data_IF_985561923853
#
_entry.id   IF_985561923853
#
_cell.length_a   1.000
_cell.length_b   1.000
_cell.length_c   1.000
_cell.angle_alpha   90.00
_cell.angle_beta   90.00
_cell.angle_gamma   90.00
#
_symmetry.space_group_name_H-M   'P 1'
#
loop_
_entity.id
_entity.type
_entity.pdbx_description
1 polymer ?
#
# COMPACT_ATOMS: atom_id res chain seq x y z
N UNK A 1 19.28 6.34 7.94
CA UNK A 1 18.10 5.70 7.21
C UNK A 1 16.84 4.62 7.84
N UNK A 2 16.21 5.86 8.30
CA UNK A 2 15.16 5.20 9.13
C UNK A 2 13.89 4.62 7.91
N UNK A 3 13.46 3.90 8.48
CA UNK A 3 12.64 2.80 8.04
C UNK A 3 11.04 3.53 7.95
N UNK A 4 10.32 3.84 6.50
CA UNK A 4 9.24 4.55 6.97
C UNK A 4 8.35 4.21 7.54
N UNK A 5 8.06 3.07 8.66
CA UNK A 5 7.05 2.19 9.26
C UNK A 5 8.35 1.68 10.68
N UNK A 6 8.61 2.18 11.78
CA UNK A 6 8.83 1.60 12.67
C UNK A 6 7.70 1.41 13.50
N UNK A 7 5.76 1.26 13.46
CA UNK A 7 5.29 1.02 14.05
C UNK A 7 4.28 0.52 13.37
N UNK A 8 3.14 0.08 13.24
CA UNK A 8 2.11 -0.70 12.85
C UNK A 8 0.84 0.79 12.32
N UNK A 9 0.05 0.21 11.75
CA UNK A 9 -1.36 1.61 11.17
C UNK A 9 -1.95 1.80 12.76
N UNK A 10 -1.42 1.01 13.65
CA UNK A 10 -2.22 1.45 15.08
C UNK A 10 -1.33 2.25 16.15
N UNK A 11 0.27 2.50 16.14
CA UNK A 11 1.23 2.89 16.29
C UNK A 11 1.82 2.00 17.46
N UNK A 12 1.95 0.60 16.72
CA UNK A 12 2.71 -0.37 17.75
C UNK A 12 4.32 -0.11 17.17
N UNK A 13 5.07 -0.53 18.17
CA UNK A 13 6.44 -0.98 17.91
C UNK A 13 6.43 -2.73 17.24
N UNK A 14 7.20 -3.03 16.49
CA UNK A 14 7.88 -4.49 15.93
C UNK A 14 7.52 -5.67 17.39
N UNK A 15 8.67 -5.05 18.44
CA UNK A 15 8.31 -6.02 19.53
C UNK A 15 7.52 -5.96 21.10
N UNK A 16 6.68 -4.85 20.41
CA UNK A 16 5.42 -5.16 21.23
C UNK A 16 4.46 -6.05 21.31
N UNK A 17 4.15 -6.89 22.27
CA UNK A 17 3.03 -8.03 22.07
C UNK A 17 1.85 -7.64 21.43
N UNK A 18 1.13 -6.34 21.20
CA UNK A 18 0.51 -5.48 20.54
C UNK A 18 0.61 -5.77 18.92
N UNK A 19 2.18 -6.00 18.64
CA UNK A 19 2.56 -6.37 17.00
C UNK A 19 2.16 -7.92 16.70
N UNK A 20 2.59 -8.37 17.79
CA UNK A 20 2.28 -10.07 17.92
C UNK A 20 0.38 -10.50 17.46
N UNK A 21 -0.59 -9.38 18.02
CA UNK A 21 -1.74 -10.02 18.12
C UNK A 21 -2.29 -8.89 16.89
N UNK A 22 -2.01 -8.08 16.25
CA UNK A 22 -1.99 -7.41 15.06
C UNK A 22 -1.85 -8.12 13.52
N UNK A 23 -0.57 -8.91 14.07
CA UNK A 23 0.05 -10.42 13.00
C UNK A 23 -1.05 -11.37 13.09
N UNK A 24 -1.51 -11.91 14.17
CA UNK A 24 -2.26 -12.51 14.44
C UNK A 24 -4.07 -12.18 13.63
N UNK A 25 -3.78 -11.28 14.03
CA UNK A 25 -5.70 -10.50 13.56
C UNK A 25 -5.49 -10.45 11.89
N UNK A 26 -4.49 -10.02 11.31
CA UNK A 26 -3.93 -10.43 9.74
C UNK A 26 -4.17 -11.58 9.44
N UNK A 27 -3.71 -12.63 9.98
CA UNK A 27 -3.74 -13.97 9.54
C UNK A 27 -5.14 -14.41 9.78
N UNK A 28 -5.99 -13.99 11.12
CA UNK A 28 -7.27 -14.83 10.81
C UNK A 28 -8.48 -14.51 10.73
N UNK A 29 -8.36 -12.64 10.82
CA UNK A 29 -9.40 -11.72 10.28
C UNK A 29 -9.68 -11.45 9.34
N UNK A 30 -10.50 -12.13 8.28
CA UNK A 30 -10.57 -11.46 6.96
C UNK A 30 -10.68 -9.74 6.78
N UNK A 31 -11.98 -9.30 7.24
CA UNK A 31 -12.49 -8.19 7.89
C UNK A 31 -11.32 -7.08 8.12
N UNK A 32 -10.63 -7.31 8.88
CA UNK A 32 -9.22 -6.96 9.25
C UNK A 32 -8.20 -6.76 8.53
N UNK A 33 -8.00 -7.71 7.89
CA UNK A 33 -7.15 -7.92 6.97
C UNK A 33 -7.00 -6.80 5.76
N UNK A 34 -8.59 -7.16 5.57
CA UNK A 34 -9.17 -6.22 4.21
C UNK A 34 -8.99 -4.65 4.56
N UNK A 35 -9.30 -3.77 5.69
CA UNK A 35 -9.47 -2.81 5.74
C UNK A 35 -7.85 -2.43 6.10
N UNK A 36 -6.74 -2.69 6.61
CA UNK A 36 -5.73 -2.84 6.50
C UNK A 36 -5.08 -2.37 5.07
N UNK A 37 -5.59 -3.37 4.24
CA UNK A 37 -4.93 -3.18 2.46
C UNK A 37 -5.82 -2.49 2.22
N UNK A 38 -6.88 -1.72 2.00
CA UNK A 38 -7.82 -0.50 1.72
C UNK A 38 -7.28 0.59 2.58
N UNK A 39 -6.84 0.77 3.70
CA UNK A 39 -6.34 1.99 3.95
C UNK A 39 -4.85 2.44 3.45
N UNK A 40 -4.32 1.04 3.18
CA UNK A 40 -2.89 1.54 2.67
C UNK A 40 -3.08 1.66 1.21
N UNK A 41 -3.94 0.92 0.62
CA UNK A 41 -4.28 1.58 -0.56
C UNK A 41 -4.73 3.44 -1.35
N UNK A 42 -5.69 3.44 -0.35
CA UNK A 42 -6.53 5.04 0.07
C UNK A 42 -5.23 5.92 0.23
N UNK A 43 -4.19 5.63 0.97
CA UNK A 43 -2.90 6.40 1.25
C UNK A 43 -2.43 6.53 0.02
N UNK A 44 -1.85 5.65 -0.47
CA UNK A 44 -1.18 5.22 -1.87
C UNK A 44 -1.58 6.35 -2.85
N UNK A 45 -3.07 6.25 -3.13
CA UNK A 45 -3.96 7.08 -4.18
C UNK A 45 -3.98 8.50 -3.66
N UNK A 46 -3.97 8.80 -2.30
CA UNK A 46 -4.07 10.34 -1.83
C UNK A 46 -2.61 10.70 -1.95
N UNK A 47 -1.48 10.56 -1.60
CA UNK A 47 0.04 10.34 -1.86
C UNK A 47 0.57 11.19 -2.98
N UNK A 48 -0.60 10.16 -4.19
CA UNK A 48 -0.07 10.48 -5.37
C UNK A 48 -1.21 11.69 -6.28
N UNK A 49 -2.66 11.53 -5.42
CA UNK A 49 -3.38 13.18 -6.01
C UNK A 49 -2.63 14.16 -5.56
N UNK A 50 -2.16 14.12 -4.31
CA UNK A 50 -0.95 15.40 -3.91
C UNK A 50 -0.38 15.82 -4.58
N UNK A 51 0.90 14.25 -5.47
CA UNK A 51 2.29 14.63 -6.48
C UNK A 51 1.56 15.30 -7.69
N UNK A 52 0.21 14.48 -8.25
CA UNK A 52 -0.14 15.58 -9.08
C UNK A 52 -0.77 17.04 -9.42
N UNK A 53 -1.32 16.85 -8.30
CA UNK A 53 -1.47 18.10 -7.80
C UNK A 53 -0.19 19.32 -7.90
N UNK A 54 0.59 19.01 -7.20
CA UNK A 54 2.36 20.00 -7.56
C UNK A 54 2.88 19.74 -8.40
N UNK A 55 2.43 18.77 -9.48
CA UNK A 55 3.11 18.78 -10.88
C UNK A 55 2.19 19.83 -11.82
N UNK A 56 0.69 19.73 -11.36
CA UNK A 56 0.14 20.72 -12.12
C UNK A 56 0.29 22.01 -11.97
N UNK A 57 0.46 22.30 -10.35
CA UNK A 57 0.65 23.81 -10.31
C UNK A 57 1.82 23.98 -10.27
N UNK A 58 3.06 23.45 -10.90
CA UNK A 58 4.35 23.42 -10.60
C UNK A 58 4.90 24.06 -9.49
N UNK A 59 4.63 23.46 -8.37
CA UNK A 59 4.67 23.81 -7.03
C UNK A 59 5.95 22.85 -6.39
N UNK A 60 5.68 21.70 -7.25
CA UNK A 60 6.96 20.64 -6.81
C UNK A 60 8.61 21.26 -6.85
N UNK A 61 9.19 20.45 -5.67
CA UNK A 61 10.77 20.70 -5.17
C UNK A 61 11.27 20.22 -5.88
N UNK A 62 12.53 20.46 -7.13
CA UNK A 62 13.47 19.70 -7.87
C UNK A 62 14.41 18.85 -6.96
N UNK A 63 14.57 19.11 -5.51
CA UNK A 63 14.78 18.12 -4.69
C UNK A 63 13.88 17.09 -3.97
N UNK A 64 13.05 17.25 -3.81
CA UNK A 64 11.84 16.29 -3.67
C UNK A 64 11.54 15.55 -5.02
N UNK A 65 11.57 15.25 -6.25
CA UNK A 65 12.41 14.43 -6.97
C UNK A 65 12.93 14.14 -7.16
N UNK A 66 14.35 14.60 -6.45
CA UNK A 66 15.84 13.72 -6.65
C UNK A 66 15.58 12.64 -5.20
N UNK A 67 14.83 13.53 -4.54
CA UNK A 67 14.63 12.18 -2.73
C UNK A 67 14.31 10.83 -3.17
N UNK A 68 12.92 11.37 -3.77
CA UNK A 68 11.71 10.26 -4.56
C UNK A 68 12.37 9.36 -4.98
N UNK A 69 12.88 9.78 -6.19
CA UNK A 69 14.11 8.71 -6.44
C UNK A 69 15.29 8.00 -6.15
N UNK A 70 15.62 8.78 -5.43
CA UNK A 70 16.93 8.15 -4.77
C UNK A 70 18.04 8.45 -5.86
N UNK A 71 18.52 9.80 -6.36
CA UNK A 71 18.70 10.10 -7.22
C UNK A 71 19.84 11.01 -6.26
N UNK A 72 21.10 11.47 -7.02
CA UNK A 72 21.77 12.27 -6.25
C UNK A 72 22.08 13.39 -6.85
N UNK A 73 22.32 14.73 -5.90
CA UNK A 73 22.41 15.76 -6.17
C UNK A 73 22.76 16.15 -8.09
N UNK A 74 23.38 15.56 -8.32
CA UNK A 74 24.20 15.99 -9.19
C UNK A 74 23.74 15.00 -11.07
N UNK A 75 22.69 14.63 -10.45
CA UNK A 75 21.43 13.71 -11.50
C UNK A 75 21.40 15.25 -12.50
N UNK A 76 21.24 14.77 -13.73
CA UNK A 76 21.39 15.51 -15.10
C UNK A 76 19.91 15.25 -15.79
N UNK A 77 19.09 14.45 -15.21
CA UNK A 77 17.96 14.08 -15.83
C UNK A 77 16.46 15.28 -15.47
N UNK A 78 16.17 15.06 -16.62
CA UNK A 78 14.71 16.56 -16.78
C UNK A 78 14.19 16.30 -15.26
N UNK A 79 13.63 17.35 -15.24
CA UNK A 79 12.59 17.38 -13.90
C UNK A 79 10.99 16.64 -14.64
N UNK A 80 10.85 16.59 -16.27
CA UNK A 80 9.87 16.07 -16.94
C UNK A 80 10.03 14.67 -16.57
N UNK A 81 11.28 13.73 -17.33
CA UNK A 81 11.49 12.46 -17.24
C UNK A 81 11.65 11.85 -15.59
N UNK A 82 11.98 12.77 -14.32
CA UNK A 82 11.97 12.53 -13.00
C UNK A 82 10.14 12.02 -12.84
N UNK A 83 8.97 13.32 -13.12
CA UNK A 83 7.81 13.54 -12.70
C UNK A 83 7.22 11.93 -13.37
N UNK A 84 7.75 11.73 -14.60
CA UNK A 84 7.37 10.69 -15.27
C UNK A 84 7.76 8.97 -15.10
N UNK A 85 8.71 9.29 -14.00
CA UNK A 85 9.39 8.07 -13.65
C UNK A 85 8.84 7.86 -12.10
N UNK A 86 8.66 9.19 -11.30
CA UNK A 86 7.23 8.76 -10.07
C UNK A 86 6.49 8.20 -10.26
N UNK A 87 5.26 9.02 -11.72
CA UNK A 87 4.14 8.30 -11.47
C UNK A 87 4.04 6.96 -12.16
N UNK A 88 5.07 6.53 -12.84
CA UNK A 88 5.25 5.32 -13.17
C UNK A 88 5.35 4.51 -11.55
N UNK A 89 6.08 5.20 -10.44
CA UNK A 89 6.54 4.04 -9.31
C UNK A 89 5.29 4.09 -8.65
N UNK A 90 4.07 5.25 -8.81
CA UNK A 90 3.19 5.62 -7.61
C UNK A 90 1.93 4.56 -8.33
N UNK A 91 1.88 4.46 -10.18
CA UNK A 91 1.15 3.60 -10.75
C UNK A 91 1.04 1.76 -10.26
N UNK A 92 2.58 1.29 -10.17
CA UNK A 92 2.98 0.00 -9.79
C UNK A 92 2.76 -0.53 -8.50
N UNK A 93 2.73 0.72 -7.64
CA UNK A 93 2.35 0.63 -6.20
C UNK A 93 1.16 0.29 -6.13
N UNK A 94 -0.13 1.11 -6.58
CA UNK A 94 -1.42 1.40 -6.92
C UNK A 94 -1.39 -0.03 -7.03
N UNK A 95 -1.19 -0.38 -8.39
CA UNK A 95 -1.62 -2.04 -8.99
C UNK A 95 -1.47 -2.94 -8.33
N UNK A 96 -0.09 -3.01 -7.28
CA UNK A 96 0.07 -4.32 -6.77
C UNK A 96 -0.87 -4.53 -4.96
N UNK A 97 -1.29 -2.90 -4.47
CA UNK A 97 -1.97 -2.78 -3.36
C UNK A 97 -3.60 -3.18 -3.91
N UNK A 98 -3.75 -3.19 -5.03
CA UNK A 98 -5.38 -3.33 -6.24
C UNK A 98 -5.24 -4.89 -6.27
N UNK A 99 -4.01 -5.46 -6.55
CA UNK A 99 -3.83 -7.35 -6.25
C UNK A 99 -3.53 -7.45 -4.96
N UNK A 100 -3.29 -7.59 -3.97
CA UNK A 100 -3.19 -7.63 -2.62
C UNK A 100 -4.89 -7.88 -2.39
N UNK A 101 -5.55 -6.94 -2.70
CA UNK A 101 -6.68 -7.16 -1.90
C UNK A 101 -7.57 -7.93 -3.01
N UNK A 102 -7.63 -8.14 -3.98
CA UNK A 102 -8.09 -8.85 -5.00
C UNK A 102 -8.04 -10.24 -4.91
N UNK A 103 -7.03 -10.63 -4.59
CA UNK A 103 -6.44 -12.14 -3.83
C UNK A 103 -6.77 -12.03 -2.64
N UNK A 104 -7.10 -10.93 -1.41
CA UNK A 104 -8.06 -11.46 -0.01
C UNK A 104 -9.32 -11.68 -0.37
N UNK A 105 -10.16 -10.81 -1.19
CA UNK A 105 -11.34 -11.49 -1.55
C UNK A 105 -11.78 -11.79 -2.24
N UNK A 106 -11.27 -12.86 -2.99
CA UNK A 106 -10.95 -14.14 -3.57
C UNK A 106 -10.75 -15.14 -2.04
N UNK A 107 -9.70 -15.41 -2.23
CA UNK A 107 -9.56 -16.18 -0.49
C UNK A 107 -10.72 -16.46 0.26
N UNK A 108 -11.26 -15.18 0.67
CA UNK A 108 -12.72 -14.98 1.26
C UNK A 108 -14.04 -15.78 0.71
N UNK A 109 -14.54 -15.31 -0.67
CA UNK A 109 -14.96 -15.77 -1.81
C UNK A 109 -14.77 -17.43 -1.36
N UNK A 110 -13.61 -17.88 -2.03
CA UNK A 110 -13.77 -19.73 -1.65
C UNK A 110 -13.75 -20.66 -0.53
N UNK A 111 -13.45 -19.53 1.14
CA UNK A 111 -13.95 -19.87 1.93
C UNK A 111 -15.11 -20.29 1.98
N UNK A 112 -16.13 -19.04 1.79
CA UNK A 112 -17.99 -19.36 1.57
C UNK A 112 -18.36 -20.27 0.86
N UNK A 113 -17.71 -20.20 -0.47
CA UNK A 113 -18.36 -21.16 -1.50
C UNK A 113 -18.22 -22.71 -0.54
N UNK A 114 -16.73 -23.43 0.08
CA UNK A 114 -16.37 -24.24 0.95
C UNK A 114 -17.51 -24.70 1.83
N UNK A 115 -17.99 -23.90 2.93
CA UNK A 115 -18.55 -23.96 3.61
C UNK A 115 -19.69 -24.28 3.41
N UNK A 116 -20.46 -23.48 1.83
CA UNK A 116 -21.72 -24.13 1.23
C UNK A 116 -21.95 -25.74 1.00
N UNK A 117 -20.22 -26.15 0.56
CA UNK A 117 -20.85 -27.18 -0.34
C UNK A 117 -20.70 -28.36 0.92
N UNK A 118 -20.13 -27.92 2.20
CA UNK A 118 -20.18 -29.00 3.24
C UNK A 118 -21.32 -29.14 3.65
N UNK A 119 -22.06 -27.73 3.88
CA UNK A 119 -23.44 -27.89 4.20
C UNK A 119 -24.32 -28.72 3.54
N UNK A 120 -24.29 -28.54 2.04
CA UNK A 120 -24.60 -29.48 1.19
C UNK A 120 -25.01 -30.84 1.35
N UNK A 121 -23.45 -31.26 1.72
CA UNK A 121 -23.17 -32.86 1.83
C UNK A 121 -23.46 -33.59 3.03
N UNK A 122 -23.78 -32.82 4.05
CA UNK A 122 -24.32 -33.24 5.52
C UNK A 122 -25.61 -33.26 5.12
N UNK A 123 -26.57 -33.94 4.37
CA UNK A 123 -27.66 -33.65 4.04
C UNK A 123 -28.11 -35.37 3.20
#
# INVERSE_FOLDING_TARGET
MDELFPYSEFGEKKEDLKWEEHLERLANDFQYARMVEEEVLLQSLFDYSKFQREVEQKTYMKEKLNQTLKLGSNNTMSDEEKIELINLKYEKDIQKKIDNLIVLYKDQSDKELDVIRFEKIDL
#
